data_IF_299902601183
#
_entry.id   IF_299902601183
#
_cell.length_a   1.000
_cell.length_b   1.000
_cell.length_c   1.000
_cell.angle_alpha   90.00
_cell.angle_beta   90.00
_cell.angle_gamma   90.00
#
_symmetry.space_group_name_H-M   'P 1'
#
loop_
_entity.id
_entity.type
_entity.pdbx_description
1 polymer ?
#
# COMPACT_ATOMS: atom_id res chain seq x y z
N UNK A 1 -22.19 25.88 15.24
CA UNK A 1 -20.41 26.04 14.61
C UNK A 1 -20.43 25.20 13.96
N UNK A 2 -19.54 25.74 12.78
CA UNK A 2 -18.82 24.91 11.74
C UNK A 2 -18.38 23.73 11.71
N UNK A 3 -18.67 22.87 11.64
CA UNK A 3 -17.39 21.65 11.64
C UNK A 3 -16.45 22.28 11.54
N UNK A 4 -15.40 21.90 11.87
CA UNK A 4 -14.19 21.41 11.17
C UNK A 4 -13.96 20.96 10.15
N UNK A 5 -13.65 21.81 9.29
CA UNK A 5 -13.05 20.98 8.26
C UNK A 5 -12.34 19.82 7.87
N UNK A 6 -13.04 19.01 7.22
CA UNK A 6 -12.34 17.48 7.02
C UNK A 6 -10.79 18.38 6.03
N UNK A 7 -9.80 17.26 6.38
CA UNK A 7 -8.45 17.80 5.88
C UNK A 7 -8.71 17.77 4.52
N UNK A 8 -8.15 18.62 3.50
CA UNK A 8 -8.64 18.43 2.16
C UNK A 8 -7.76 17.30 1.50
N UNK A 9 -8.71 16.73 1.13
CA UNK A 9 -7.54 15.30 0.18
C UNK A 9 -6.72 15.42 -0.28
N UNK A 10 -5.89 14.88 -0.81
CA UNK A 10 -4.19 15.15 -1.44
C UNK A 10 -4.52 14.92 -2.65
N UNK A 11 -3.38 16.00 -3.35
CA UNK A 11 -3.69 16.59 -4.82
C UNK A 11 -2.56 15.31 -5.16
N UNK A 12 -3.26 15.53 -6.78
CA UNK A 12 -2.50 14.46 -7.95
C UNK A 12 -0.89 14.77 -7.48
N UNK A 13 -0.21 15.78 -7.59
CA UNK A 13 0.89 15.80 -7.17
C UNK A 13 1.97 15.51 -5.63
N UNK A 14 0.52 15.79 -5.23
CA UNK A 14 1.37 15.25 -3.47
C UNK A 14 1.01 13.68 -3.45
N UNK A 15 0.11 13.04 -4.03
CA UNK A 15 -0.03 11.33 -4.03
C UNK A 15 1.15 10.63 -4.84
N UNK A 16 1.69 11.61 -6.22
CA UNK A 16 2.38 11.14 -6.67
C UNK A 16 3.89 11.26 -5.55
N UNK A 17 4.27 12.35 -5.08
CA UNK A 17 5.19 12.67 -4.25
C UNK A 17 5.48 11.74 -2.99
N UNK A 18 4.43 11.39 -2.87
CA UNK A 18 4.21 10.25 -0.72
C UNK A 18 4.35 9.16 -1.89
N UNK A 19 4.15 8.66 -2.89
CA UNK A 19 4.69 7.10 -3.50
C UNK A 19 6.06 7.18 -3.93
N UNK A 20 6.60 7.85 -4.82
CA UNK A 20 8.01 8.47 -4.62
C UNK A 20 8.71 8.85 -3.74
N UNK A 21 7.98 8.85 -2.47
CA UNK A 21 9.13 9.27 -1.34
C UNK A 21 10.04 7.95 -0.44
N UNK A 22 9.65 6.77 -0.47
CA UNK A 22 10.10 5.68 -0.13
C UNK A 22 11.83 5.73 -0.81
N UNK A 23 13.19 5.62 -0.21
CA UNK A 23 14.41 5.42 -0.87
C UNK A 23 14.24 3.77 -1.34
N UNK A 24 13.87 3.48 -2.87
CA UNK A 24 13.71 2.25 -3.38
C UNK A 24 15.68 1.77 -3.44
N UNK A 25 16.33 2.76 -3.47
CA UNK A 25 17.51 1.52 -3.41
C UNK A 25 18.26 0.86 -1.99
N UNK A 26 17.21 1.52 -0.68
CA UNK A 26 17.75 0.46 0.49
C UNK A 26 16.36 -0.53 0.32
N UNK A 27 16.41 -1.59 1.17
CA UNK A 27 15.61 -3.12 1.28
C UNK A 27 14.09 -2.31 1.26
N UNK A 28 14.60 -1.39 2.95
CA UNK A 28 13.15 -1.14 3.55
C UNK A 28 12.78 -0.10 2.77
N UNK A 29 13.13 0.86 2.20
CA UNK A 29 12.21 1.75 0.93
C UNK A 29 11.62 0.85 -0.20
N UNK A 30 12.27 -0.01 -0.43
CA UNK A 30 11.82 -0.79 -1.71
C UNK A 30 10.48 -1.11 -1.12
N UNK A 31 10.82 -2.26 -0.21
CA UNK A 31 9.95 -2.80 0.70
C UNK A 31 8.27 -1.47 0.81
N UNK A 32 8.71 -0.86 1.32
CA UNK A 32 7.79 0.56 1.81
C UNK A 32 7.18 0.88 0.81
N UNK A 33 7.82 1.34 -0.64
CA UNK A 33 7.68 1.70 -1.97
C UNK A 33 6.39 0.45 -2.50
N UNK A 34 6.59 -0.96 -2.72
CA UNK A 34 5.90 -1.80 -2.89
C UNK A 34 4.55 -1.97 -1.94
N UNK A 35 4.31 -2.02 -0.27
CA UNK A 35 3.45 -1.61 0.09
C UNK A 35 2.81 -0.36 -0.08
N UNK A 36 3.31 1.02 -0.59
CA UNK A 36 2.21 2.19 -0.65
C UNK A 36 1.55 1.51 -2.56
N UNK A 37 2.27 1.09 -2.87
CA UNK A 37 1.77 0.78 -4.72
C UNK A 37 1.06 -0.36 -4.62
N UNK A 38 0.37 -0.91 -3.35
CA UNK A 38 -0.46 -1.72 -3.59
C UNK A 38 -1.63 -1.36 -2.47
N UNK A 39 -1.53 -0.51 -1.85
CA UNK A 39 -2.43 0.04 -0.97
C UNK A 39 -3.11 1.11 -1.82
N UNK A 40 -2.23 1.60 -2.65
CA UNK A 40 -2.99 2.40 -3.78
C UNK A 40 -3.54 2.06 -4.70
N UNK A 41 -3.20 0.86 -5.29
CA UNK A 41 -3.79 -0.02 -7.00
C UNK A 41 -5.04 -0.78 -6.22
N UNK A 42 -4.71 -1.84 -5.25
CA UNK A 42 -5.96 -2.60 -4.27
C UNK A 42 -6.41 -1.94 -3.24
N UNK A 43 -6.40 -0.71 -2.75
CA UNK A 43 -7.60 -0.20 -2.38
C UNK A 43 -7.60 -0.84 -0.52
N UNK A 44 -6.35 -0.97 -0.56
CA UNK A 44 -5.88 -1.79 0.83
C UNK A 44 -6.05 -1.26 2.04
N UNK A 45 -6.49 -1.67 2.96
CA UNK A 45 -6.41 -0.73 4.46
C UNK A 45 -5.01 -1.47 4.77
N UNK A 46 -4.43 -0.39 5.89
CA UNK A 46 -2.80 -0.78 6.26
C UNK A 46 -2.73 -2.17 7.01
N UNK A 47 -4.19 -2.65 8.09
CA UNK A 47 -4.27 -3.87 8.36
C UNK A 47 -4.58 -5.27 7.84
N UNK A 48 -4.88 -4.67 6.31
CA UNK A 48 -5.26 -5.83 5.35
C UNK A 48 -3.47 -5.82 4.47
N UNK A 49 -2.86 -4.98 4.80
CA UNK A 49 -1.70 -5.04 3.58
C UNK A 49 -0.54 -5.88 4.92
N UNK A 50 -0.35 -5.29 5.91
CA UNK A 50 0.48 -5.19 6.81
C UNK A 50 0.26 -7.32 6.80
N UNK A 51 -0.80 -7.63 7.17
CA UNK A 51 -0.86 -9.25 7.20
C UNK A 51 -1.16 -10.12 6.17
N UNK A 52 -0.72 -9.12 4.97
CA UNK A 52 -0.95 -10.35 3.28
C UNK A 52 0.64 -11.22 3.69
N UNK A 53 -0.11 -12.78 3.46
CA UNK A 53 0.70 -13.82 3.14
C UNK A 53 1.73 -13.73 1.83
N UNK A 54 2.41 -14.41 1.72
CA UNK A 54 3.48 -14.27 0.63
C UNK A 54 2.62 -15.18 -0.81
N UNK A 55 1.63 -15.99 0.02
CA UNK A 55 1.04 -16.73 -0.94
C UNK A 55 -0.33 -16.40 -1.12
N UNK A 56 -0.51 -14.78 -0.91
CA UNK A 56 -1.74 -13.83 -1.36
C UNK A 56 -1.01 -13.36 -2.77
N UNK A 57 -0.24 -13.47 -3.21
CA UNK A 57 0.10 -12.87 -4.71
C UNK A 57 0.34 -13.85 -6.25
N UNK A 58 0.15 -13.39 -6.90
CA UNK A 58 0.20 -14.42 -8.38
C UNK A 58 0.50 -13.38 -9.65
N UNK A 59 1.84 -13.34 -9.72
CA UNK A 59 2.01 -12.29 -10.36
C UNK A 59 1.95 -12.72 -12.01
N UNK A 60 2.22 -14.11 -11.97
CA UNK A 60 1.27 -14.30 -13.58
C UNK A 60 0.23 -14.23 -13.69
N UNK A 61 -0.64 -14.26 -13.08
CA UNK A 61 -1.68 -13.78 -13.16
C UNK A 61 -2.51 -11.87 -13.05
N UNK A 62 -1.18 -11.49 -12.60
CA UNK A 62 -1.42 -9.84 -11.59
C UNK A 62 -2.44 -10.20 -11.09
N UNK A 63 -2.86 -10.32 -9.93
CA UNK A 63 -3.79 -10.24 -8.90
C UNK A 63 -3.11 -10.78 -7.65
N UNK A 64 -4.01 -10.21 -6.90
CA UNK A 64 -3.60 -9.92 -4.97
C UNK A 64 -5.22 -10.76 -4.43
N UNK A 65 -4.79 -11.68 -3.84
CA UNK A 65 -5.65 -12.58 -2.55
C UNK A 65 -5.83 -11.63 -1.49
N UNK A 66 -7.11 -11.22 -1.31
CA UNK A 66 -7.51 -10.32 -0.01
C UNK A 66 -8.24 -10.96 0.73
N UNK A 67 -8.25 -11.27 2.06
CA UNK A 67 -9.39 -11.95 3.09
C UNK A 67 -10.24 -10.47 3.15
N UNK A 68 -11.34 -10.81 3.34
CA UNK A 68 -12.74 -9.41 3.91
C UNK A 68 -13.12 -10.13 5.14
N UNK A 69 -13.90 -9.28 5.35
CA UNK A 69 -14.88 -9.72 6.32
C UNK A 69 -15.85 -10.87 6.28
N UNK A 70 -15.66 -12.01 7.02
CA UNK A 70 -16.65 -13.08 7.28
C UNK A 70 -15.70 -14.21 5.93
N UNK A 71 -14.40 -14.42 6.25
CA UNK A 71 -13.85 -14.95 6.12
C UNK A 71 -13.95 -15.30 4.22
N UNK A 72 -14.15 -14.00 3.49
CA UNK A 72 -14.44 -13.70 2.33
C UNK A 72 -13.24 -13.66 1.76
N UNK A 73 -13.19 -14.21 0.45
CA UNK A 73 -11.71 -13.43 -0.50
C UNK A 73 -12.60 -12.81 -1.36
N UNK A 74 -11.35 -12.18 -1.38
CA UNK A 74 -11.34 -11.44 -2.75
C UNK A 74 -10.46 -11.31 -3.86
N UNK A 75 -10.54 -11.30 -5.43
CA UNK A 75 -9.00 -11.05 -6.20
C UNK A 75 -8.95 -9.82 -6.48
N UNK A 76 -8.00 -9.34 -6.51
CA UNK A 76 -8.35 -7.44 -6.88
C UNK A 76 -6.76 -7.62 -7.70
N UNK A 77 -7.33 -6.71 -9.09
CA UNK A 77 -5.93 -6.85 -10.14
C UNK A 77 -5.63 -5.89 -9.21
N UNK A 78 -3.14 -6.15 -9.68
CA UNK A 78 -2.38 -5.50 -8.99
C UNK A 78 -2.09 -4.32 -10.19
N UNK A 79 -2.41 -4.16 -11.14
CA UNK A 79 -1.75 -2.96 -12.22
C UNK A 79 -0.51 -2.96 -12.67
N UNK A 80 -0.21 -2.72 -13.36
CA UNK A 80 1.13 -2.61 -13.72
C UNK A 80 2.33 -1.89 -12.83
N UNK A 81 2.48 -0.64 -12.25
CA UNK A 81 2.59 -0.29 -11.06
C UNK A 81 3.36 -1.04 -10.05
N UNK A 82 2.14 -1.46 -9.75
CA UNK A 82 1.83 -2.41 -7.95
C UNK A 82 2.81 -3.52 -8.38
N UNK A 83 2.41 -4.00 -9.76
CA UNK A 83 3.13 -5.42 -10.05
C UNK A 83 4.88 -4.92 -10.25
N UNK A 84 5.18 -4.58 -10.91
CA UNK A 84 6.48 -3.25 -11.28
C UNK A 84 7.22 -3.45 -9.44
N UNK A 85 6.60 -2.66 -8.42
CA UNK A 85 7.36 -2.41 -7.26
C UNK A 85 7.49 -3.51 -6.38
N UNK A 86 6.46 -4.70 -6.39
CA UNK A 86 6.11 -5.73 -6.19
C UNK A 86 7.01 -6.77 -6.59
N UNK A 87 7.03 -6.56 -7.79
CA UNK A 87 7.98 -7.77 -8.47
C UNK A 87 9.73 -7.57 -7.70
N UNK A 88 9.66 -6.18 -8.17
CA UNK A 88 11.14 -5.87 -7.48
C UNK A 88 11.71 -6.13 -6.22
N UNK A 89 10.34 -5.91 -5.27
CA UNK A 89 10.87 -6.23 -3.55
C UNK A 89 11.05 -7.45 -3.45
N UNK A 90 10.58 -8.28 -4.49
CA UNK A 90 10.76 -9.97 -4.02
C UNK A 90 11.97 -10.21 -4.45
N UNK A 91 12.60 -10.11 -5.27
CA UNK A 91 13.67 -9.97 -5.86
C UNK A 91 14.55 -9.91 -5.51
N UNK A 92 14.66 -8.58 -5.07
CA UNK A 92 15.78 -7.55 -4.58
C UNK A 92 15.93 -7.15 -3.24
N UNK A 93 14.77 -7.00 -2.49
CA UNK A 93 14.68 -7.03 -0.97
C UNK A 93 14.34 -8.06 -0.04
N UNK A 94 13.23 -8.72 -0.57
CA UNK A 94 12.54 -9.68 0.61
C UNK A 94 13.94 -10.75 0.37
N UNK A 95 14.23 -11.52 -0.26
CA UNK A 95 15.45 -12.86 -0.34
C UNK A 95 16.62 -12.16 1.11
N UNK A 96 17.12 -10.84 0.78
CA UNK A 96 18.26 -10.66 2.00
C UNK A 96 17.51 -10.65 3.34
N UNK A 97 16.25 -9.81 3.66
CA UNK A 97 15.56 -10.04 4.78
C UNK A 97 15.19 -11.30 5.39
N UNK A 98 14.75 -12.15 4.36
CA UNK A 98 14.41 -13.65 4.73
C UNK A 98 15.46 -14.37 4.80
N UNK A 99 16.45 -14.23 4.24
CA UNK A 99 17.98 -15.35 4.01
C UNK A 99 17.29 -16.56 3.83
N UNK A 100 17.81 -17.47 4.68
CA UNK A 100 17.02 -18.88 4.20
C UNK A 100 15.85 -19.09 5.24
N UNK A 101 15.15 -18.41 5.41
CA UNK A 101 13.91 -18.56 6.58
C UNK A 101 13.31 -19.12 5.22
N UNK A 102 11.79 -19.85 5.52
CA UNK A 102 10.80 -19.65 4.58
C UNK A 102 9.58 -18.90 5.50
N UNK A 103 9.60 -18.05 5.41
CA UNK A 103 8.67 -16.82 6.17
C UNK A 103 7.33 -16.79 5.57
N UNK A 104 6.44 -16.93 6.39
CA UNK A 104 4.75 -16.82 5.79
C UNK A 104 4.54 -15.50 5.04
N UNK A 105 5.18 -14.50 5.42
CA UNK A 105 4.38 -12.82 5.09
C UNK A 105 4.95 -12.24 4.54
N UNK A 106 4.32 -11.90 3.41
CA UNK A 106 4.60 -10.82 2.29
C UNK A 106 5.43 -9.83 2.82
N UNK A 107 5.56 -9.10 3.80
CA UNK A 107 6.22 -7.70 3.56
C UNK A 107 6.79 -8.05 5.18
N UNK A 108 8.44 -7.83 4.89
CA UNK A 108 9.17 -8.23 6.06
C UNK A 108 10.02 -6.94 6.92
N UNK A 109 9.95 -7.24 8.16
CA UNK A 109 10.67 -6.07 8.44
C UNK A 109 12.48 -7.20 9.19
N UNK A 110 13.16 -6.53 9.42
CA UNK A 110 14.68 -7.20 9.90
C UNK A 110 14.73 -8.61 10.25
N UNK A 111 13.56 -8.43 11.45
CA UNK A 111 13.11 -9.54 12.35
C UNK A 111 12.62 -10.58 11.78
N UNK A 112 12.77 -10.59 10.30
CA UNK A 112 11.08 -11.33 9.57
C UNK A 112 10.08 -11.54 9.83
N UNK A 113 9.27 -10.46 11.05
CA UNK A 113 8.59 -10.11 11.49
C UNK A 113 7.50 -9.55 10.16
N UNK A 114 6.10 -9.54 10.25
CA UNK A 114 5.61 -8.61 9.09
C UNK A 114 5.18 -7.16 10.11
N UNK A 115 5.61 -5.95 9.53
CA UNK A 115 5.76 -4.66 10.10
C UNK A 115 4.27 -4.79 10.68
N UNK A 116 3.78 -3.89 11.93
CA UNK A 116 3.22 -3.65 12.57
C UNK A 116 2.11 -2.32 11.57
N UNK A 117 1.20 -2.14 11.90
CA UNK A 117 0.60 -1.13 11.70
C UNK A 117 0.63 0.26 11.84
N UNK A 118 0.84 0.01 13.32
CA UNK A 118 2.15 1.57 14.01
C UNK A 118 3.00 1.66 13.01
N UNK A 119 3.80 0.84 12.59
CA UNK A 119 5.74 0.98 12.14
C UNK A 119 5.04 1.47 11.00
N UNK A 120 4.25 0.83 9.73
CA UNK A 120 3.96 1.34 8.66
C UNK A 120 3.15 2.48 8.82
N UNK A 121 2.67 3.09 9.87
CA UNK A 121 1.48 4.23 9.77
C UNK A 121 2.46 5.50 10.11
N UNK A 122 3.44 5.00 11.19
CA UNK A 122 4.70 6.00 11.31
C UNK A 122 5.62 5.96 9.72
N UNK A 123 5.54 5.32 9.19
CA UNK A 123 6.22 5.21 8.52
C UNK A 123 5.88 6.30 7.00
N UNK A 124 4.54 6.09 6.55
CA UNK A 124 3.62 6.70 6.02
C UNK A 124 3.90 8.45 6.05
N UNK A 125 3.52 8.61 7.56
CA UNK A 125 3.96 10.42 7.91
C UNK A 125 5.45 10.38 7.90
N UNK A 126 5.95 9.93 7.99
CA UNK A 126 7.79 10.21 7.68
C UNK A 126 7.93 10.31 6.00
N UNK A 127 6.86 8.96 5.11
CA UNK A 127 7.06 10.14 3.75
C UNK A 127 6.37 11.21 3.36
N UNK A 128 5.04 11.24 3.68
CA UNK A 128 4.43 13.24 3.65
C UNK A 128 5.44 13.74 3.64
N UNK A 129 6.34 13.93 5.63
CA UNK A 129 7.11 14.97 5.38
C UNK A 129 8.12 15.13 4.36
N UNK A 130 8.54 13.86 4.03
CA UNK A 130 9.51 13.77 2.76
C UNK A 130 8.94 14.99 1.48
N UNK A 131 7.85 13.85 1.47
CA UNK A 131 6.74 14.57 -0.24
C UNK A 131 6.09 16.06 0.34
N UNK A 132 6.87 16.74 1.55
CA UNK A 132 6.13 18.30 1.69
C UNK A 132 4.95 18.05 2.17
N UNK A 133 4.00 16.97 2.15
CA UNK A 133 2.96 17.26 2.75
C UNK A 133 2.84 17.18 4.24
N UNK A 134 2.11 18.18 4.74
CA UNK A 134 2.15 17.90 6.72
C UNK A 134 1.26 16.93 7.27
N UNK A 135 1.88 16.47 8.20
CA UNK A 135 1.64 14.86 8.25
C UNK A 135 0.28 14.59 8.85
N UNK A 136 -0.23 15.89 9.42
CA UNK A 136 -1.39 16.15 9.94
C UNK A 136 -2.17 16.26 9.03
N UNK A 137 -2.55 16.00 7.76
CA UNK A 137 -3.28 16.13 7.18
C UNK A 137 -3.45 14.49 6.76
N UNK A 138 -2.89 13.87 7.36
CA UNK A 138 -2.74 12.11 7.02
C UNK A 138 -3.34 11.56 7.81
N UNK A 139 -4.55 10.42 7.54
CA UNK A 139 -5.12 10.12 8.50
C UNK A 139 -5.57 8.51 7.44
N UNK A 140 -6.04 7.40 8.02
CA UNK A 140 -6.01 6.30 7.41
C UNK A 140 -7.37 5.63 6.42
N UNK A 141 -8.38 6.75 7.08
CA UNK A 141 -9.31 6.59 6.23
C UNK A 141 -9.02 8.48 5.04
N UNK A 142 -8.61 9.15 5.50
CA UNK A 142 -8.36 10.17 4.46
C UNK A 142 -7.62 9.66 3.19
N UNK A 143 -6.38 8.97 3.46
CA UNK A 143 -5.56 8.41 2.65
C UNK A 143 -6.21 7.53 1.51
N UNK A 144 -6.63 6.81 2.97
CA UNK A 144 -7.33 5.79 1.48
C UNK A 144 -8.21 6.23 0.57
N UNK A 145 -9.51 7.09 0.68
CA UNK A 145 -10.07 7.81 -0.51
C UNK A 145 -9.26 8.74 -1.13
N UNK A 146 -7.61 9.56 -0.90
CA UNK A 146 -7.46 10.29 -1.40
C UNK A 146 -6.74 9.08 -2.69
N UNK A 147 -6.60 8.08 -2.73
CA UNK A 147 -5.95 7.15 -3.19
C UNK A 147 -6.87 6.69 -4.06
N UNK A 148 -8.15 6.54 -3.60
CA UNK A 148 -9.21 6.33 -4.80
C UNK A 148 -9.54 7.05 -5.43
N UNK A 149 -9.87 8.14 -4.86
CA UNK A 149 -10.30 9.16 -5.93
C UNK A 149 -8.73 9.56 -6.81
N UNK A 150 -7.66 9.81 -6.79
CA UNK A 150 -6.44 9.67 -7.20
C UNK A 150 -6.82 8.72 -8.78
N UNK A 151 -6.78 7.15 -8.22
CA UNK A 151 -7.04 5.96 -9.32
C UNK A 151 -8.21 6.27 -10.05
N UNK A 152 -9.40 6.88 -9.61
CA UNK A 152 -10.33 6.97 -10.29
C UNK A 152 -10.27 7.85 -11.59
N UNK A 153 -9.33 9.23 -11.17
CA UNK A 153 -9.00 10.51 -12.04
C UNK A 153 -7.73 9.82 -13.15
N UNK A 154 -7.00 8.43 -12.74
CA UNK A 154 -6.29 7.93 -13.41
C UNK A 154 -7.07 7.09 -14.88
N UNK A 155 -8.11 6.85 -15.22
CA UNK A 155 -9.17 6.08 -15.62
C UNK A 155 -9.82 4.62 -15.15
N UNK A 156 -9.35 4.46 -13.57
CA UNK A 156 -10.25 3.56 -13.22
C UNK A 156 -11.84 3.61 -13.01
N UNK A 157 -12.92 3.00 -13.34
CA UNK A 157 -13.98 3.30 -13.21
C UNK A 157 -14.72 3.25 -12.10
N UNK A 158 -16.10 3.72 -11.58
CA UNK A 158 -16.60 3.71 -10.24
C UNK A 158 -16.68 1.89 -9.62
N UNK A 159 -17.10 1.49 -10.68
CA UNK A 159 -17.47 0.22 -10.84
C UNK A 159 -16.19 -0.42 -9.88
N UNK A 160 -15.15 -0.65 -10.76
CA UNK A 160 -13.84 -1.19 -10.60
C UNK A 160 -13.17 -0.71 -8.92
N UNK A 161 -13.34 0.71 -8.82
CA UNK A 161 -13.36 0.81 -7.24
C UNK A 161 -14.52 0.55 -6.38
N UNK A 162 -15.19 0.32 -6.32
CA UNK A 162 -16.54 -0.63 -5.65
C UNK A 162 -16.19 -1.63 -5.47
N UNK A 163 -15.35 -2.18 -6.51
CA UNK A 163 -15.21 -3.52 -5.90
C UNK A 163 -13.38 -3.91 -5.61
N UNK A 164 -12.69 -2.80 -5.57
CA UNK A 164 -11.65 -3.05 -4.88
C UNK A 164 -11.50 -2.29 -3.52
N UNK A 165 -12.81 -1.40 -2.92
CA UNK A 165 -12.57 -1.34 -1.77
C UNK A 165 -13.87 -1.96 -1.19
N UNK A 166 -14.22 -3.20 -1.56
CA UNK A 166 -14.98 -4.58 -0.95
C UNK A 166 -16.52 -4.17 -0.81
N UNK A 167 -16.95 -3.22 -1.72
CA UNK A 167 -18.22 -2.63 -1.86
C UNK A 167 -19.28 -3.82 -2.29
#
# INVERSE_FOLDING_TARGET
KLPRSLPKALGEGEIDALLAAPDVSAPAGLRDRAMLELMYACGLRVSELVHLPATAVNLRQGVLRVMGKGSKERLVPLGEEAQHWLERYLAEARPGIAGKRALPSLFLVASGEPPSRQQFWAAIKKFAAVAGIDPRRISPHGLRHSFATHLLNHGADLRALQMLLGH
#
